data_IF_939603112948
#
_entry.id   IF_939603112948
#
_cell.length_a   1.000
_cell.length_b   1.000
_cell.length_c   1.000
_cell.angle_alpha   90.00
_cell.angle_beta   90.00
_cell.angle_gamma   90.00
#
_symmetry.space_group_name_H-M   'P 1'
#
loop_
_entity.id
_entity.type
_entity.pdbx_description
1 polymer ?
#
# COMPACT_ATOMS: atom_id res chain seq x y z
N UNK A 1 19.56 -1.13 21.50
CA UNK A 1 18.88 -0.78 22.48
C UNK A 1 17.03 -0.92 22.39
N UNK A 2 16.96 -0.27 21.69
CA UNK A 2 15.04 -0.53 21.77
C UNK A 2 14.62 -1.97 22.07
N UNK A 3 14.76 -3.33 21.53
CA UNK A 3 14.73 -4.04 21.73
C UNK A 3 15.29 -5.15 23.48
N UNK A 4 15.92 -4.50 23.85
CA UNK A 4 16.99 -4.77 25.25
C UNK A 4 15.91 -3.78 26.39
N UNK A 5 15.52 -3.02 26.12
CA UNK A 5 14.51 -1.69 26.91
C UNK A 5 13.25 -2.68 26.76
N UNK A 6 13.14 -3.34 26.03
CA UNK A 6 11.32 -4.05 25.84
C UNK A 6 11.46 -5.42 26.23
N UNK A 7 12.87 -6.14 27.33
CA UNK A 7 12.83 -7.28 27.73
C UNK A 7 13.35 -8.32 26.75
N UNK A 8 13.83 -8.45 25.50
CA UNK A 8 14.37 -8.95 24.80
C UNK A 8 15.65 -9.71 25.29
N UNK A 9 16.01 -10.43 25.44
CA UNK A 9 17.01 -11.84 25.55
C UNK A 9 18.40 -11.21 24.22
N UNK A 10 19.65 -11.17 25.22
CA UNK A 10 20.44 -11.12 23.91
C UNK A 10 20.75 -11.93 22.88
N UNK A 11 20.50 -13.13 23.72
CA UNK A 11 20.93 -14.74 23.50
C UNK A 11 19.68 -14.53 21.81
N UNK A 12 18.58 -13.90 21.94
CA UNK A 12 17.38 -13.72 21.11
C UNK A 12 17.74 -12.18 20.20
N UNK A 13 18.60 -11.63 20.41
CA UNK A 13 19.21 -10.55 19.28
C UNK A 13 20.23 -11.19 17.93
N UNK A 14 19.82 -10.81 16.59
CA UNK A 14 21.09 -10.86 15.83
C UNK A 14 20.44 -9.45 14.91
N UNK A 15 21.82 -9.13 15.16
CA UNK A 15 21.68 -7.10 14.63
C UNK A 15 23.01 -6.90 13.95
N UNK A 16 22.71 -6.65 12.74
CA UNK A 16 23.71 -5.86 11.90
C UNK A 16 23.86 -4.50 11.19
N UNK A 17 24.37 -4.26 11.93
CA UNK A 17 25.50 -2.63 10.82
C UNK A 17 25.74 -3.01 9.46
N UNK A 18 24.41 -2.63 8.34
CA UNK A 18 25.07 -2.75 6.94
C UNK A 18 23.67 -2.18 6.43
N UNK A 19 24.33 -1.51 4.98
CA UNK A 19 23.16 -1.46 3.85
C UNK A 19 22.70 -2.37 3.19
N UNK A 20 21.71 -2.66 3.91
CA UNK A 20 20.89 -3.71 2.98
C UNK A 20 20.80 -4.26 1.25
N UNK A 21 21.01 -3.04 0.41
CA UNK A 21 20.75 -3.58 -0.60
C UNK A 21 22.19 -3.45 -1.19
N UNK A 22 23.65 -2.87 -0.46
CA UNK A 22 24.52 -3.26 -1.41
C UNK A 22 24.93 -4.64 -1.17
N UNK A 23 26.00 -5.41 -0.49
CA UNK A 23 26.47 -6.80 0.14
C UNK A 23 25.27 -7.25 0.82
N UNK A 24 25.26 -8.61 0.66
CA UNK A 24 23.72 -9.01 1.38
C UNK A 24 24.43 -9.76 3.01
N UNK A 25 24.91 -8.57 3.36
CA UNK A 25 26.13 -9.05 4.96
C UNK A 25 24.86 -8.65 6.49
N UNK A 26 25.21 -10.10 6.50
CA UNK A 26 26.68 -10.85 6.86
C UNK A 26 26.56 -12.15 6.23
N UNK A 27 25.40 -12.83 4.78
CA UNK A 27 25.66 -13.28 4.80
C UNK A 27 25.90 -13.10 3.35
N UNK A 28 25.20 -14.31 1.80
CA UNK A 28 25.97 -13.69 0.80
C UNK A 28 27.04 -14.95 0.37
N UNK A 29 27.55 -15.04 -1.39
CA UNK A 29 28.75 -15.43 -1.29
C UNK A 29 29.78 -15.92 -0.22
N UNK A 30 29.97 -17.24 -0.21
CA UNK A 30 31.19 -17.87 0.39
C UNK A 30 32.39 -17.35 0.07
N UNK A 31 33.87 -17.49 0.47
CA UNK A 31 35.40 -17.84 -0.70
C UNK A 31 35.47 -17.83 -1.70
N UNK A 32 34.74 -19.48 -2.12
CA UNK A 32 34.78 -20.16 -2.87
C UNK A 32 33.03 -19.35 -4.26
N UNK A 33 32.32 -18.39 -3.71
CA UNK A 33 31.58 -17.90 -4.40
C UNK A 33 30.69 -18.56 -4.24
N UNK A 34 29.99 -19.34 -3.35
CA UNK A 34 28.99 -20.70 -3.21
C UNK A 34 27.60 -19.41 -2.42
N UNK A 35 26.64 -19.27 -2.74
CA UNK A 35 25.57 -18.07 -1.78
C UNK A 35 24.82 -19.17 -1.28
N UNK A 36 24.99 -18.98 0.05
CA UNK A 36 24.49 -19.76 1.45
C UNK A 36 23.24 -18.22 2.51
N UNK A 37 22.48 -18.26 1.58
CA UNK A 37 21.44 -17.09 1.98
C UNK A 37 20.54 -17.61 3.46
N UNK A 38 20.68 -16.64 4.68
CA UNK A 38 19.92 -17.34 5.40
C UNK A 38 18.34 -16.95 5.20
N UNK A 39 17.33 -18.04 5.61
CA UNK A 39 16.16 -17.84 5.45
C UNK A 39 15.44 -18.15 6.58
N UNK A 40 14.26 -16.81 6.41
CA UNK A 40 13.12 -16.78 7.58
C UNK A 40 11.90 -17.39 7.29
N UNK A 41 10.84 -17.79 7.81
CA UNK A 41 9.67 -18.29 7.96
C UNK A 41 8.96 -16.91 8.13
N UNK A 42 9.28 -16.12 8.89
CA UNK A 42 8.47 -14.07 8.36
C UNK A 42 9.39 -13.32 8.14
N UNK A 43 9.09 -12.42 7.41
CA UNK A 43 10.12 -11.13 7.01
C UNK A 43 9.51 -10.25 7.17
N UNK A 44 9.13 -8.93 8.11
CA UNK A 44 8.82 -7.85 8.18
C UNK A 44 9.44 -7.26 8.21
N UNK A 45 8.98 -5.64 6.98
CA UNK A 45 10.28 -4.60 6.74
C UNK A 45 8.76 -3.66 6.60
N UNK A 46 9.50 -2.41 7.00
CA UNK A 46 9.03 -0.94 6.79
C UNK A 46 10.37 0.42 5.94
N UNK A 47 10.59 -0.22 4.49
CA UNK A 47 12.05 0.40 4.29
C UNK A 47 11.95 1.65 4.33
N UNK A 48 12.63 2.91 4.02
CA UNK A 48 13.00 3.91 3.76
C UNK A 48 12.05 4.38 2.49
N UNK A 49 10.82 4.89 1.99
CA UNK A 49 10.25 4.79 0.99
C UNK A 49 10.79 5.62 0.04
N UNK A 50 11.00 5.06 -1.47
CA UNK A 50 11.59 6.02 -2.39
C UNK A 50 12.84 6.11 -2.10
N UNK A 51 13.74 5.35 -1.31
CA UNK A 51 15.28 6.14 -1.06
C UNK A 51 15.87 5.95 -2.19
N UNK A 52 17.24 6.88 -2.57
CA UNK A 52 18.01 6.50 -3.45
C UNK A 52 18.79 5.11 -3.06
N UNK A 53 19.48 4.69 -4.17
CA UNK A 53 20.08 3.78 -3.76
C UNK A 53 21.21 3.37 -5.10
N UNK A 54 22.45 2.42 -4.97
CA UNK A 54 23.11 2.50 -6.23
C UNK A 54 22.27 1.01 -6.93
N UNK A 55 21.87 1.14 -8.86
CA UNK A 55 21.36 0.46 -9.02
C UNK A 55 22.13 0.02 -10.41
N UNK A 56 23.48 -0.19 -10.03
CA UNK A 56 24.38 -0.48 -10.78
C UNK A 56 24.20 -1.92 -12.05
N UNK A 57 24.15 -1.68 -12.77
CA UNK A 57 23.49 -2.85 -13.64
C UNK A 57 24.12 -4.59 -13.01
N UNK A 58 25.36 -4.70 -13.11
CA UNK A 58 25.75 -5.66 -12.29
C UNK A 58 24.96 -6.36 -11.04
N UNK A 59 24.59 -5.37 -10.45
CA UNK A 59 23.42 -5.91 -9.44
C UNK A 59 22.40 -7.07 -9.87
N UNK A 60 21.91 -6.89 -11.53
CA UNK A 60 21.20 -7.88 -12.38
C UNK A 60 22.14 -9.51 -12.18
N UNK A 61 23.46 -9.37 -12.07
CA UNK A 61 24.14 -10.77 -11.53
C UNK A 61 23.97 -11.11 -10.28
N UNK A 62 23.10 -10.51 -9.58
CA UNK A 62 23.15 -11.04 -8.10
C UNK A 62 21.47 -11.58 -8.27
N UNK A 63 21.50 -12.91 -7.21
CA UNK A 63 20.14 -13.59 -7.10
C UNK A 63 19.10 -12.92 -6.30
N UNK A 64 19.19 -12.34 -5.45
CA UNK A 64 17.99 -11.04 -4.97
C UNK A 64 17.21 -10.59 -6.71
N UNK A 65 18.18 -10.47 -7.62
CA UNK A 65 17.67 -8.99 -9.04
C UNK A 65 17.22 -10.01 -9.99
N UNK A 66 18.23 -11.06 -10.16
CA UNK A 66 18.48 -11.28 -11.76
C UNK A 66 17.09 -12.12 -12.06
N UNK A 67 16.07 -12.93 -11.06
CA UNK A 67 15.33 -13.67 -11.53
C UNK A 67 13.91 -13.09 -12.16
N UNK A 68 14.16 -11.71 -11.92
CA UNK A 68 13.10 -10.57 -11.89
C UNK A 68 12.99 -9.51 -13.43
N UNK A 69 14.71 -9.91 -13.63
CA UNK A 69 15.41 -9.22 -15.38
C UNK A 69 14.70 -7.66 -15.57
N UNK A 70 14.87 -6.92 -13.62
CA UNK A 70 15.22 -5.93 -14.07
C UNK A 70 15.57 -5.40 -12.52
N UNK A 71 15.79 -4.03 -12.43
CA UNK A 71 16.62 -2.82 -11.40
C UNK A 71 15.15 -2.17 -11.29
N UNK A 72 15.41 -1.23 -9.72
CA UNK A 72 14.68 -1.04 -9.33
C UNK A 72 15.28 0.50 -9.83
N UNK A 73 14.06 1.87 -9.96
CA UNK A 73 14.81 3.10 -10.48
C UNK A 73 15.73 3.39 -9.27
N UNK A 74 17.34 4.42 -10.13
CA UNK A 74 18.07 4.42 -8.85
C UNK A 74 17.39 5.57 -7.81
N UNK A 75 16.44 5.88 -8.25
CA UNK A 75 15.59 7.36 -7.33
C UNK A 75 14.49 6.78 -6.04
N UNK A 76 14.25 5.13 -6.59
CA UNK A 76 13.03 4.22 -5.86
C UNK A 76 13.33 2.98 -5.74
N UNK A 77 14.27 2.80 -4.52
CA UNK A 77 14.45 1.31 -3.76
C UNK A 77 13.46 0.45 -3.82
N UNK A 78 12.04 0.76 -3.65
CA UNK A 78 10.79 0.18 -3.04
C UNK A 78 11.11 -0.72 -3.33
N UNK A 79 11.20 -1.76 -4.68
CA UNK A 79 11.28 -3.13 -4.89
C UNK A 79 12.64 -3.96 -4.87
N UNK A 80 13.30 -2.99 -4.70
CA UNK A 80 14.69 -3.54 -4.35
C UNK A 80 14.65 -4.26 -2.95
N UNK A 81 13.98 -3.41 -2.04
CA UNK A 81 13.46 -4.04 -0.88
C UNK A 81 12.80 -5.10 -0.45
N UNK A 82 11.71 -4.75 -2.09
CA UNK A 82 10.61 -6.31 -2.01
C UNK A 82 12.00 -7.83 -2.44
N UNK A 83 12.26 -7.55 -3.51
CA UNK A 83 13.17 -8.44 -4.36
C UNK A 83 13.95 -9.08 -2.85
N UNK A 84 14.80 -8.35 -2.36
CA UNK A 84 15.60 -8.80 -1.16
C UNK A 84 15.66 -9.51 0.13
N UNK A 85 14.08 -8.78 0.29
CA UNK A 85 12.77 -9.41 1.32
C UNK A 85 12.65 -10.93 1.17
N UNK A 86 12.56 -10.88 -0.37
CA UNK A 86 11.79 -12.35 -0.64
C UNK A 86 12.59 -13.50 -0.73
N UNK A 87 14.06 -12.83 -1.41
CA UNK A 87 15.40 -13.58 -1.42
C UNK A 87 15.13 -14.65 -0.27
N UNK A 88 15.41 -13.69 1.33
CA UNK A 88 15.16 -14.53 2.48
C UNK A 88 14.02 -14.86 2.86
N UNK A 89 12.81 -15.13 1.95
CA UNK A 89 11.58 -15.69 2.57
C UNK A 89 11.65 -17.39 2.54
N UNK A 90 11.59 -18.07 3.68
CA UNK A 90 11.24 -19.35 3.49
C UNK A 90 10.33 -19.94 2.23
N UNK A 91 10.63 -21.28 1.35
CA UNK A 91 9.41 -21.34 0.69
C UNK A 91 7.71 -21.65 1.09
N UNK A 92 7.97 -21.83 2.51
CA UNK A 92 6.35 -21.76 3.07
C UNK A 92 6.02 -20.67 4.40
N UNK A 93 7.11 -19.48 4.21
CA UNK A 93 7.06 -18.29 4.86
C UNK A 93 6.47 -17.41 4.07
N UNK A 94 6.20 -16.27 5.18
CA UNK A 94 5.38 -15.13 4.68
C UNK A 94 6.10 -13.99 4.91
N UNK A 95 5.75 -13.15 4.11
CA UNK A 95 6.76 -11.65 4.15
C UNK A 95 5.56 -10.45 3.91
N UNK A 96 5.36 -9.11 4.66
CA UNK A 96 5.00 -8.65 5.02
C UNK A 96 5.09 -7.43 4.92
N UNK A 97 5.81 -6.27 3.50
CA UNK A 97 6.10 -4.95 3.44
C UNK A 97 5.32 -3.88 3.43
N UNK A 98 5.69 -2.57 4.11
CA UNK A 98 4.84 -1.70 4.19
C UNK A 98 5.46 -1.00 3.24
N UNK A 99 4.88 -0.29 1.76
CA UNK A 99 5.39 1.09 0.70
C UNK A 99 4.77 1.85 0.39
N UNK A 100 4.84 2.94 -0.16
CA UNK A 100 3.80 3.94 -1.25
C UNK A 100 2.94 3.10 -2.22
N UNK A 101 2.10 3.80 -2.53
CA UNK A 101 1.10 3.03 -3.14
C UNK A 101 1.86 3.18 -5.00
N UNK A 102 2.94 4.60 -4.88
CA UNK A 102 3.41 4.30 -6.37
C UNK A 102 3.81 2.69 -6.60
N UNK A 103 4.09 1.81 -5.94
CA UNK A 103 4.80 0.49 -6.26
C UNK A 103 3.72 -0.40 -7.07
N UNK A 104 2.25 -0.28 -6.79
CA UNK A 104 1.44 -0.72 -7.76
C UNK A 104 1.15 -0.52 -8.82
N UNK A 105 1.31 0.66 -9.09
CA UNK A 105 1.05 1.58 -10.91
C UNK A 105 2.26 1.86 -11.48
N UNK A 106 3.47 2.12 -10.91
CA UNK A 106 4.58 2.73 -11.75
C UNK A 106 4.81 1.88 -12.49
N UNK A 107 5.38 2.52 -13.67
CA UNK A 107 6.19 2.33 -14.98
C UNK A 107 7.27 1.47 -15.29
N UNK A 108 7.56 1.37 -16.29
CA UNK A 108 8.85 1.18 -16.83
C UNK A 108 9.34 -0.24 -16.17
N UNK A 109 10.61 -0.11 -15.62
CA UNK A 109 11.54 -0.93 -14.60
C UNK A 109 10.71 -2.10 -13.88
N UNK A 110 9.72 -1.39 -13.08
CA UNK A 110 8.99 -1.72 -12.05
C UNK A 110 7.95 -2.38 -12.25
N UNK A 111 7.00 -1.69 -13.17
CA UNK A 111 6.23 -2.81 -14.21
C UNK A 111 6.52 -4.10 -14.98
N UNK A 112 8.08 -3.80 -15.27
CA UNK A 112 8.62 -5.65 -14.98
C UNK A 112 8.92 -6.29 -14.26
N UNK A 113 9.44 -5.81 -13.37
CA UNK A 113 9.22 -6.64 -11.59
C UNK A 113 8.27 -6.54 -11.25
N UNK A 114 7.28 -6.15 -11.06
CA UNK A 114 5.66 -6.41 -10.40
C UNK A 114 5.22 -7.57 -11.47
N UNK A 115 5.22 -7.65 -12.99
CA UNK A 115 4.66 -8.67 -13.53
C UNK A 115 5.88 -9.92 -13.66
N UNK A 116 6.82 -9.67 -13.13
CA UNK A 116 7.84 -10.70 -12.91
C UNK A 116 7.49 -11.79 -11.56
N UNK A 117 7.03 -10.96 -10.61
CA UNK A 117 6.64 -11.13 -9.47
C UNK A 117 5.39 -11.91 -9.60
N UNK A 118 4.45 -11.75 -10.40
CA UNK A 118 3.61 -12.35 -10.45
C UNK A 118 3.26 -13.77 -11.46
N UNK A 119 4.34 -13.49 -12.06
CA UNK A 119 4.02 -14.60 -13.06
C UNK A 119 5.25 -16.02 -12.94
N UNK A 120 6.30 -15.30 -11.64
CA UNK A 120 7.62 -16.53 -11.67
C UNK A 120 7.15 -17.41 -10.14
N UNK A 121 6.37 -17.36 -9.82
CA UNK A 121 5.93 -17.93 -8.41
C UNK A 121 6.95 -19.73 -8.80
N UNK A 122 7.10 -19.98 -7.38
CA UNK A 122 8.75 -21.62 -7.30
C UNK A 122 8.32 -22.64 -7.76
N UNK A 123 6.55 -22.64 -8.36
CA UNK A 123 6.49 -24.24 -8.78
C UNK A 123 5.85 -24.42 -10.22
N UNK A 124 6.73 -25.12 -10.90
CA UNK A 124 6.59 -25.11 -12.69
C UNK A 124 5.54 -25.36 -13.27
N UNK A 125 4.58 -25.34 -13.00
CA UNK A 125 3.15 -25.25 -13.45
C UNK A 125 2.43 -23.89 -13.34
N UNK A 126 2.54 -22.94 -12.44
CA UNK A 126 1.33 -22.29 -12.13
C UNK A 126 1.96 -20.97 -10.86
N UNK A 127 2.73 -20.00 -11.55
CA UNK A 127 3.36 -19.21 -10.11
C UNK A 127 2.50 -17.61 -10.12
N UNK A 128 2.49 -17.38 -8.84
CA UNK A 128 1.95 -15.41 -8.41
C UNK A 128 2.99 -15.82 -6.72
N UNK A 129 3.91 -15.02 -6.85
CA UNK A 129 4.67 -14.46 -5.10
C UNK A 129 3.57 -13.57 -4.60
N UNK A 130 2.69 -12.86 -5.09
CA UNK A 130 1.81 -11.78 -4.17
C UNK A 130 0.82 -12.19 -3.52
N UNK A 131 0.22 -12.33 -2.19
CA UNK A 131 -0.55 -12.93 -1.83
C UNK A 131 -2.08 -12.14 -1.36
N UNK A 132 -1.71 -10.67 -1.25
CA UNK A 132 -2.29 -9.62 -0.85
C UNK A 132 -2.07 -8.51 -1.05
N UNK A 133 -2.59 -7.50 -1.50
CA UNK A 133 -2.75 -5.55 -1.58
C UNK A 133 -3.26 -5.61 -0.60
N UNK A 134 -3.19 -4.41 0.32
CA UNK A 134 -3.70 -3.87 1.58
C UNK A 134 -3.55 -2.73 1.44
N UNK A 135 -4.43 -1.49 1.26
CA UNK A 135 -4.09 -0.44 1.26
C UNK A 135 -4.61 -0.02 2.85
N UNK A 136 -3.70 1.14 3.46
CA UNK A 136 -3.74 1.26 4.42
C UNK A 136 -4.88 2.98 4.49
N UNK A 137 -5.49 3.98 5.44
CA UNK A 137 -5.27 4.77 5.22
C UNK A 137 -3.98 5.94 5.36
N UNK A 138 -4.42 7.04 5.07
CA UNK A 138 -3.61 8.35 5.05
C UNK A 138 -3.14 8.61 6.36
N UNK A 139 -2.04 9.36 6.43
CA UNK A 139 -1.87 9.86 7.56
C UNK A 139 -1.46 8.98 8.68
N UNK A 140 -0.90 8.03 8.91
CA UNK A 140 -0.69 6.94 9.44
C UNK A 140 0.85 7.10 10.04
N UNK A 141 1.76 7.80 9.33
CA UNK A 141 3.31 7.64 9.42
C UNK A 141 3.53 8.66 9.94
N UNK A 142 4.93 8.89 10.72
CA UNK A 142 5.32 10.50 10.98
C UNK A 142 6.19 10.69 9.71
N UNK A 143 6.20 12.22 9.42
CA UNK A 143 7.08 12.58 8.35
C UNK A 143 5.90 13.08 6.92
N UNK A 144 5.01 12.13 6.90
CA UNK A 144 4.20 11.85 5.49
C UNK A 144 2.69 11.98 5.62
N UNK A 145 1.95 13.03 4.91
CA UNK A 145 0.40 12.27 5.07
C UNK A 145 -0.08 11.12 3.92
N UNK A 146 0.95 10.84 3.27
CA UNK A 146 0.84 9.86 2.09
C UNK A 146 -0.27 8.76 2.48
N UNK A 147 -1.02 7.91 1.77
CA UNK A 147 -1.70 6.63 1.74
C UNK A 147 -0.53 5.60 1.92
N UNK A 148 -0.20 4.53 2.41
CA UNK A 148 0.63 3.64 2.40
C UNK A 148 -0.36 1.98 2.12
N UNK A 149 0.63 0.87 1.71
CA UNK A 149 0.00 -0.46 1.27
C UNK A 149 0.80 -1.12 2.32
N UNK A 150 0.22 -2.22 2.12
CA UNK A 150 1.03 -3.36 2.98
C UNK A 150 0.81 -4.85 1.76
N UNK A 151 1.85 -5.18 1.08
CA UNK A 151 2.23 -6.15 0.28
C UNK A 151 2.39 -7.47 0.91
N UNK A 152 1.84 -8.60 0.76
CA UNK A 152 2.23 -9.66 1.54
C UNK A 152 2.15 -10.91 0.44
N UNK A 153 3.72 -11.47 0.75
CA UNK A 153 4.45 -12.23 -0.46
C UNK A 153 4.48 -13.71 0.27
N UNK A 154 4.09 -14.85 -0.60
CA UNK A 154 4.24 -16.12 -0.36
C UNK A 154 4.85 -16.81 -1.31
N UNK A 155 6.34 -17.91 -0.91
CA UNK A 155 6.51 -18.45 -2.16
C UNK A 155 6.04 -19.62 -2.71
N UNK A 156 5.38 -20.39 -1.48
CA UNK A 156 4.22 -21.67 -1.81
C UNK A 156 2.96 -21.11 -1.75
N UNK A 157 1.95 -21.61 -2.85
CA UNK A 157 0.85 -21.09 -2.91
C UNK A 157 0.00 -22.11 -3.62
N UNK A 158 -1.22 -22.67 -3.05
CA UNK A 158 -2.37 -23.38 -3.75
C UNK A 158 -3.19 -22.68 -4.53
N UNK A 159 -3.00 -21.04 -4.62
CA UNK A 159 -3.58 -20.44 -5.41
C UNK A 159 -2.96 -18.94 -5.88
N UNK A 160 -3.19 -18.67 -7.21
CA UNK A 160 -3.15 -17.86 -7.81
C UNK A 160 -3.39 -16.37 -7.81
N UNK A 161 -4.97 -16.25 -7.19
CA UNK A 161 -5.27 -14.81 -7.08
C UNK A 161 -5.00 -14.13 -6.20
N UNK A 162 -4.95 -12.59 -6.03
CA UNK A 162 -4.48 -11.32 -5.27
C UNK A 162 -5.93 -11.10 -4.20
N UNK A 163 -5.83 -11.12 -2.94
CA UNK A 163 -7.02 -10.71 -2.18
C UNK A 163 -6.50 -8.95 -2.34
N UNK A 164 -7.17 -8.00 -3.08
CA UNK A 164 -7.26 -6.78 -2.30
C UNK A 164 -7.70 -6.53 -1.03
N UNK A 165 -7.74 -5.56 -0.46
CA UNK A 165 -8.23 -4.68 0.99
C UNK A 165 -8.09 -3.58 0.42
N UNK A 166 -9.03 -2.67 0.79
CA UNK A 166 -8.97 -0.95 0.70
C UNK A 166 -9.48 -0.95 2.68
N UNK A 167 -8.38 -0.80 3.07
CA UNK A 167 -8.54 -0.23 4.46
C UNK A 167 -8.56 1.19 4.58
N UNK A 168 -8.20 1.75 3.82
CA UNK A 168 -7.97 3.62 3.51
C UNK A 168 -8.91 4.01 5.10
N UNK A 169 -10.48 3.86 5.11
CA UNK A 169 -11.57 4.35 6.15
C UNK A 169 -10.70 3.55 7.77
N UNK A 170 -10.30 2.60 7.70
CA UNK A 170 -10.09 2.16 8.79
C UNK A 170 -9.38 2.63 9.83
N UNK A 171 -9.46 3.82 9.85
CA UNK A 171 -8.35 5.41 11.35
C UNK A 171 -9.52 5.21 12.47
N UNK A 172 -8.85 5.87 13.41
CA UNK A 172 -9.11 7.38 14.11
C UNK A 172 -8.72 8.32 13.82
N UNK A 173 -9.21 9.25 14.03
CA UNK A 173 -8.64 10.26 13.80
C UNK A 173 -8.22 10.80 14.68
N UNK A 174 -6.84 11.16 14.73
CA UNK A 174 -6.22 11.76 16.00
C UNK A 174 -5.73 12.80 15.46
N UNK A 175 -4.59 13.89 16.50
CA UNK A 175 -4.42 15.17 16.28
C UNK A 175 -3.17 15.56 14.75
N UNK A 176 -2.27 14.56 14.80
CA UNK A 176 -1.02 14.85 14.30
C UNK A 176 -0.99 13.52 12.83
N UNK A 177 -1.57 12.50 13.59
CA UNK A 177 -1.58 11.31 12.83
C UNK A 177 -2.94 10.72 13.02
N UNK A 178 -3.23 9.85 12.15
CA UNK A 178 -4.58 8.89 12.33
C UNK A 178 -3.92 7.84 13.00
N UNK A 179 -4.97 7.18 13.82
CA UNK A 179 -4.16 5.76 14.36
C UNK A 179 -5.22 4.86 13.53
N UNK A 180 -4.15 3.73 13.75
CA UNK A 180 -5.81 2.00 13.47
C UNK A 180 -5.79 1.78 15.15
N UNK A 181 -7.11 1.75 15.55
CA UNK A 181 -7.67 1.09 16.48
C UNK A 181 -7.66 -0.40 16.51
N UNK A 182 -7.81 -1.06 17.97
CA UNK A 182 -7.76 -2.43 17.29
C UNK A 182 -8.89 -3.08 16.59
N UNK A 183 -10.17 -2.70 16.88
CA UNK A 183 -11.38 -2.87 15.96
C UNK A 183 -10.81 -2.70 14.22
N UNK A 184 -10.23 -1.84 14.11
CA UNK A 184 -9.64 -1.48 12.71
C UNK A 184 -9.05 -2.30 12.26
N UNK A 185 -7.84 -3.12 12.73
CA UNK A 185 -7.01 -3.98 13.11
C UNK A 185 -7.84 -5.11 12.96
N UNK A 186 -8.66 -5.51 13.63
CA UNK A 186 -9.07 -6.77 13.98
C UNK A 186 -9.89 -7.16 12.55
N UNK A 187 -10.68 -6.11 12.34
CA UNK A 187 -11.20 -6.16 10.44
C UNK A 187 -10.62 -6.38 9.42
N UNK A 188 -9.72 -6.19 9.47
CA UNK A 188 -8.51 -6.24 8.29
C UNK A 188 -7.72 -7.61 8.53
N UNK A 189 -7.45 -7.76 9.39
CA UNK A 189 -6.75 -9.44 9.59
C UNK A 189 -7.63 -10.21 9.57
N UNK A 190 -8.84 -10.36 10.13
CA UNK A 190 -10.10 -11.17 10.10
C UNK A 190 -10.94 -10.93 8.34
N UNK A 191 -10.54 -10.03 7.66
CA UNK A 191 -10.72 -9.79 5.97
C UNK A 191 -9.82 -10.41 5.27
N UNK A 192 -8.35 -10.74 5.92
CA UNK A 192 -7.25 -11.36 5.54
C UNK A 192 -7.24 -12.94 5.30
N UNK A 193 -7.99 -13.20 6.77
CA UNK A 193 -7.83 -14.12 6.96
C UNK A 193 -9.04 -15.16 6.42
N UNK A 194 -10.52 -14.80 6.35
CA UNK A 194 -11.67 -14.85 5.76
C UNK A 194 -11.16 -15.43 4.33
N UNK A 195 -10.85 -14.12 3.49
CA UNK A 195 -10.09 -14.03 2.03
C UNK A 195 -11.77 -14.43 0.78
N UNK A 196 -12.37 -13.85 1.61
CA UNK A 196 -13.76 -13.22 0.35
C UNK A 196 -14.08 -11.98 0.15
N UNK A 197 -14.52 -11.87 -0.87
CA UNK A 197 -14.86 -10.55 -1.46
C UNK A 197 -15.99 -10.40 -0.24
N UNK A 198 -16.10 -8.90 0.08
CA UNK A 198 -16.33 -7.67 1.06
C UNK A 198 -17.12 -6.82 0.09
N UNK A 199 -18.00 -6.34 0.01
CA UNK A 199 -18.77 -5.47 -0.67
C UNK A 199 -18.19 -4.22 -0.27
N UNK A 200 -17.75 -2.66 -1.50
CA UNK A 200 -16.67 -1.93 -1.06
C UNK A 200 -15.74 -2.19 -0.47
N UNK A 201 -14.85 -2.96 -0.28
CA UNK A 201 -13.73 -3.46 1.08
C UNK A 201 -12.59 -4.33 0.82
N UNK A 202 -13.50 -5.74 0.21
CA UNK A 202 -12.24 -6.32 -0.20
C UNK A 202 -12.62 -7.29 -1.53
N UNK A 203 -11.84 -7.84 -2.59
CA UNK A 203 -12.28 -8.45 -3.73
C UNK A 203 -10.78 -9.68 -3.48
N UNK A 204 -11.52 -10.96 -3.93
CA UNK A 204 -10.24 -12.14 -4.50
C UNK A 204 -10.56 -11.79 -5.62
N UNK A 205 -9.15 -11.15 -6.66
CA UNK A 205 -8.89 -11.33 -7.77
C UNK A 205 -8.41 -12.37 -8.45
N UNK A 206 -8.99 -12.97 -9.33
CA UNK A 206 -8.17 -14.41 -10.08
C UNK A 206 -6.85 -13.87 -10.99
N UNK A 207 -5.56 -14.46 -11.24
CA UNK A 207 -4.80 -13.85 -12.14
C UNK A 207 -5.02 -13.40 -13.10
N UNK A 208 -6.60 -13.93 -13.95
CA UNK A 208 -6.81 -13.48 -15.29
C UNK A 208 -7.34 -11.61 -14.96
N UNK A 209 -7.95 -11.38 -13.89
CA UNK A 209 -8.08 -9.99 -13.98
C UNK A 209 -7.17 -9.30 -14.15
N UNK A 210 -5.79 -9.53 -12.51
CA UNK A 210 -4.77 -8.89 -13.01
C UNK A 210 -4.16 -8.46 -14.30
N UNK A 211 -4.11 -9.40 -15.17
CA UNK A 211 -3.36 -9.57 -16.40
C UNK A 211 -4.16 -8.45 -17.54
N UNK A 212 -5.31 -8.76 -17.40
CA UNK A 212 -6.70 -7.56 -17.99
C UNK A 212 -6.16 -6.31 -17.71
N UNK A 213 -5.86 -6.26 -16.24
CA UNK A 213 -5.67 -4.74 -15.72
C UNK A 213 -4.06 -4.64 -16.04
N UNK A 214 -3.41 -5.19 -16.88
CA UNK A 214 -2.12 -4.86 -17.11
C UNK A 214 -0.87 -4.74 -16.31
N UNK A 215 -1.52 -5.97 -15.06
CA UNK A 215 -0.49 -5.72 -13.53
C UNK A 215 -0.49 -4.84 -12.89
N UNK A 216 -1.41 -3.75 -13.48
CA UNK A 216 -1.55 -2.74 -12.40
C UNK A 216 -2.55 -3.44 -10.96
N UNK A 217 -1.54 -3.02 -9.98
CA UNK A 217 -2.45 -3.22 -8.69
C UNK A 217 -2.82 -2.61 -7.90
N UNK A 218 -3.79 -0.83 -8.88
CA UNK A 218 -4.20 -0.05 -7.73
C UNK A 218 -5.15 -0.50 -7.28
N UNK A 219 -5.69 -0.36 -6.19
CA UNK A 219 -6.42 -1.16 -5.68
C UNK A 219 -8.08 -0.72 -6.13
N UNK A 220 -8.40 1.02 -6.15
CA UNK A 220 -9.86 0.94 -7.11
C UNK A 220 -10.14 0.74 -8.17
N UNK A 221 -9.27 -0.59 -8.44
CA UNK A 221 -9.50 -1.60 -9.96
C UNK A 221 -9.86 -2.44 -9.63
N UNK A 222 -9.56 -2.85 -8.48
CA UNK A 222 -10.27 -4.29 -8.00
C UNK A 222 -11.38 -4.01 -6.79
N UNK A 223 -11.81 -3.12 -5.72
CA UNK A 223 -12.35 -2.64 -4.69
C UNK A 223 -13.17 -1.63 -5.02
N UNK A 224 -14.31 -1.67 -5.59
CA UNK A 224 -15.20 0.13 -5.99
C UNK A 224 -15.50 0.17 -4.76
N UNK A 225 -14.91 1.64 -4.07
CA UNK A 225 -15.40 2.38 -3.55
C UNK A 225 -16.75 3.09 -3.45
N UNK A 226 -16.84 3.24 -4.50
CA UNK A 226 -18.12 4.31 -4.61
C UNK A 226 -18.86 4.50 -4.18
N UNK A 227 -19.77 5.42 -3.90
CA UNK A 227 -20.95 5.37 -3.32
C UNK A 227 -21.82 6.10 -4.20
N UNK A 228 -22.76 5.62 -5.04
CA UNK A 228 -23.62 6.53 -5.62
C UNK A 228 -24.44 7.74 -4.90
N UNK A 229 -24.35 8.77 -5.11
CA UNK A 229 -24.71 9.76 -4.52
C UNK A 229 -26.55 9.62 -4.17
N UNK A 230 -26.99 9.70 -3.60
CA UNK A 230 -28.67 10.18 -3.11
C UNK A 230 -28.91 10.31 -4.48
N UNK A 231 -29.69 10.33 -4.98
CA UNK A 231 -30.69 11.32 -6.20
C UNK A 231 -31.37 12.23 -6.09
N UNK A 232 -30.69 13.36 -5.90
CA UNK A 232 -31.06 14.98 -5.41
C UNK A 232 -32.66 15.25 -5.51
N UNK A 233 -33.66 15.21 -4.84
CA UNK A 233 -34.84 15.68 -4.80
C UNK A 233 -35.00 17.43 -5.77
N UNK A 234 -35.23 17.35 -7.05
CA UNK A 234 -34.90 18.51 -7.46
C UNK A 234 -36.52 18.98 -7.00
N UNK A 235 -37.60 18.31 -6.82
CA UNK A 235 -38.47 19.37 -6.01
C UNK A 235 -37.89 20.03 -4.58
N UNK A 236 -37.54 19.06 -3.79
CA UNK A 236 -36.72 19.81 -2.90
C UNK A 236 -35.95 21.28 -3.00
N UNK A 237 -35.00 20.88 -4.06
CA UNK A 237 -33.91 21.84 -4.47
C UNK A 237 -34.72 22.94 -4.65
N UNK A 238 -36.20 22.90 -5.64
CA UNK A 238 -36.86 24.33 -6.31
C UNK A 238 -37.65 24.73 -5.11
N UNK A 239 -38.22 24.08 -4.34
CA UNK A 239 -38.83 24.72 -3.02
C UNK A 239 -37.51 25.66 -2.30
N UNK A 240 -36.37 25.15 -1.97
CA UNK A 240 -35.19 25.52 -1.04
C UNK A 240 -34.81 27.15 -2.30
N UNK A 241 -35.01 26.84 -3.44
CA UNK A 241 -34.59 27.96 -3.71
C UNK A 241 -35.49 29.53 -4.25
N UNK A 242 -37.25 28.73 -4.03
CA UNK A 242 -38.09 29.83 -3.67
C UNK A 242 -37.83 30.20 -2.34
N UNK A 243 -37.63 29.33 -1.46
CA UNK A 243 -37.24 30.16 -0.08
C UNK A 243 -35.99 30.84 -0.06
N UNK A 244 -35.47 30.50 -0.82
CA UNK A 244 -34.09 31.50 -0.90
C UNK A 244 -34.02 33.39 -1.42
N UNK A 245 -35.04 32.99 -2.80
CA UNK A 245 -35.20 33.94 -3.45
C UNK A 245 -35.85 35.13 -2.62
N UNK A 246 -37.22 34.12 -1.51
CA UNK A 246 -38.15 35.25 -0.80
C UNK A 246 -37.28 35.59 0.25
N UNK A 247 -36.58 34.77 1.13
CA UNK A 247 -35.40 35.87 2.52
C UNK A 247 -34.40 36.58 1.40
N UNK A 248 -33.84 36.60 -0.05
CA UNK A 248 -33.16 37.72 -0.78
C UNK A 248 -33.77 38.84 -0.50
N UNK A 249 -35.22 38.65 -1.26
CA UNK A 249 -35.89 39.71 -1.52
C UNK A 249 -36.66 40.46 0.28
N UNK A 250 -36.78 40.01 0.97
CA UNK A 250 -37.39 40.20 2.42
C UNK A 250 -35.49 41.33 3.02
N UNK A 251 -34.35 40.48 2.72
CA UNK A 251 -33.35 41.64 2.89
C UNK A 251 -33.03 42.45 2.53
N UNK A 252 -33.25 42.52 0.99
CA UNK A 252 -33.02 43.51 0.16
C UNK A 252 -33.44 44.58 0.91
N UNK A 253 -34.81 44.54 0.72
CA UNK A 253 -36.07 45.51 1.17
C UNK A 253 -35.52 46.14 2.91
N UNK A 254 -35.34 45.26 3.86
CA UNK A 254 -33.99 45.23 5.46
C UNK A 254 -32.69 46.64 4.76
N UNK A 255 -32.34 46.47 3.97
CA UNK A 255 -31.21 46.66 3.41
C UNK A 255 -31.69 47.80 2.85
N UNK A 256 -32.18 48.15 1.96
CA UNK A 256 -32.86 49.68 1.82
C UNK A 256 -33.26 50.49 2.33
N UNK A 257 -34.36 49.95 3.44
CA UNK A 257 -34.73 50.76 4.50
C UNK A 257 -33.90 51.32 5.59
N UNK A 258 -33.00 50.36 5.67
CA UNK A 258 -31.72 50.82 6.28
C UNK A 258 -30.87 52.27 5.59
N UNK A 259 -30.59 52.06 4.23
CA UNK A 259 -29.64 53.01 3.65
C UNK A 259 -30.87 53.91 3.39
N UNK A 260 -32.07 54.51 3.62
CA UNK A 260 -32.90 55.29 3.39
C UNK A 260 -32.96 55.68 4.77
N UNK A 261 -32.66 55.18 6.06
CA UNK A 261 -32.42 55.85 6.92
C UNK A 261 -31.53 56.56 7.70
N UNK A 262 -30.07 56.24 6.49
CA UNK A 262 -28.60 56.76 6.84
C UNK A 262 -28.63 57.87 5.82
N UNK A 263 -29.77 58.45 5.22
CA UNK A 263 -29.40 59.58 3.81
C UNK A 263 -29.02 58.77 2.30
N UNK A 264 -28.90 57.75 2.40
CA UNK A 264 -27.81 57.27 1.57
C UNK A 264 -28.94 56.82 0.05
N UNK A 265 -29.76 57.09 -1.14
CA UNK A 265 -30.37 56.78 -2.05
C UNK A 265 -30.09 55.27 -3.33
N UNK A 266 -31.25 54.40 -3.06
CA UNK A 266 -30.95 53.00 -3.18
C UNK A 266 -31.65 52.90 -4.67
#
# INVERSE_FOLDING_TARGET
MNLMMHGVSFNNMTLSNANTLETDWPDGPDKEGIDHPRTFDAVVVNPPYSAHWDNNENKLKDQRFNPFGALAPASKADYAFVLHSLYHLNANGTMAIVLPHGVLFRGAAEAKIRKALIKSGASSSQGNYLDAVIGLPANLFYGTSIPTCILVFKKNRDTKDVLFIDASKEFVKDKNQNRLSKENTDRIIETYRNRKDVDKYAHVAPLQEIVDNEFNLNIPRYVDTFEEEAPIDLGEVNRQLAQDDADIAELEAKVKEQLRILGVEV
#
